data_IF_202777405123
#
_entry.id   IF_202777405123
#
_cell.length_a   1.000
_cell.length_b   1.000
_cell.length_c   1.000
_cell.angle_alpha   90.00
_cell.angle_beta   90.00
_cell.angle_gamma   90.00
#
_symmetry.space_group_name_H-M   'P 1'
#
loop_
_entity.id
_entity.type
_entity.pdbx_description
1 polymer ?
#
# COMPACT_ATOMS: atom_id res chain seq x y z
N UNK A 1 16.93 7.12 -24.55
CA UNK A 1 16.24 6.28 -23.33
C UNK A 1 15.95 4.99 -23.82
N UNK A 2 16.41 3.83 -23.52
CA UNK A 2 15.87 2.83 -24.23
C UNK A 2 14.39 2.53 -23.85
N UNK A 3 13.52 1.79 -24.99
CA UNK A 3 12.04 1.56 -24.52
C UNK A 3 12.25 0.34 -23.68
N UNK A 4 13.07 -0.16 -22.97
CA UNK A 4 12.76 -1.35 -21.73
C UNK A 4 12.82 -0.43 -20.88
N UNK A 5 13.57 0.24 -20.57
CA UNK A 5 13.38 1.43 -19.21
C UNK A 5 12.29 1.83 -19.49
N UNK A 6 11.57 2.96 -20.14
CA UNK A 6 10.15 2.72 -20.00
C UNK A 6 9.46 2.30 -19.73
N UNK A 7 9.38 0.52 -20.06
CA UNK A 7 8.91 -0.09 -19.78
C UNK A 7 9.17 -0.50 -18.65
N UNK A 8 9.69 -1.03 -18.12
CA UNK A 8 10.13 -1.49 -16.40
C UNK A 8 9.62 -0.34 -15.28
N UNK A 9 9.68 1.11 -15.88
CA UNK A 9 9.52 2.24 -14.99
C UNK A 9 8.25 2.04 -15.21
N UNK A 10 7.55 1.83 -16.28
CA UNK A 10 5.84 2.31 -16.04
C UNK A 10 5.11 0.75 -15.53
N UNK A 11 5.89 -0.35 -15.31
CA UNK A 11 5.35 -1.45 -14.69
C UNK A 11 5.68 -0.97 -13.08
N UNK A 12 6.50 -0.38 -12.81
CA UNK A 12 6.67 0.33 -11.06
C UNK A 12 5.33 1.19 -11.24
N UNK A 13 5.52 2.10 -11.68
CA UNK A 13 4.64 3.47 -11.59
C UNK A 13 3.48 2.83 -11.23
N UNK A 14 2.86 1.50 -12.07
CA UNK A 14 1.46 0.86 -12.25
C UNK A 14 1.63 0.31 -10.96
N UNK A 15 2.76 -0.93 -10.34
CA UNK A 15 2.54 -1.49 -8.93
C UNK A 15 2.50 -0.81 -8.03
N UNK A 16 3.51 0.21 -7.89
CA UNK A 16 3.46 0.74 -6.39
C UNK A 16 3.04 2.17 -6.51
N UNK A 17 2.59 2.38 -7.48
CA UNK A 17 1.64 3.93 -7.95
C UNK A 17 3.12 5.15 -7.80
N UNK A 18 2.45 6.61 -7.63
CA UNK A 18 2.88 7.33 -7.38
C UNK A 18 3.12 7.61 -5.72
N UNK A 19 2.69 7.34 -4.83
CA UNK A 19 3.10 7.53 -3.44
C UNK A 19 3.84 5.98 -2.84
N UNK A 20 4.92 5.82 -2.45
CA UNK A 20 5.89 4.62 -2.39
C UNK A 20 5.29 4.42 -0.58
N UNK A 21 4.81 5.03 -0.03
CA UNK A 21 4.54 5.29 1.16
C UNK A 21 2.74 4.55 1.60
N UNK A 22 2.39 4.59 0.82
CA UNK A 22 0.57 3.81 0.21
C UNK A 22 1.18 2.62 -0.04
N UNK A 23 1.73 2.34 -0.95
CA UNK A 23 2.53 0.98 -1.44
C UNK A 23 2.88 0.09 0.04
N UNK A 24 3.75 0.38 0.93
CA UNK A 24 4.32 -0.01 1.98
C UNK A 24 3.35 -0.35 2.66
N UNK A 25 2.64 0.82 3.07
CA UNK A 25 1.02 0.47 4.03
C UNK A 25 0.34 -0.57 3.41
N UNK A 26 0.15 -0.98 2.53
CA UNK A 26 -0.70 -1.72 1.85
C UNK A 26 0.07 -3.01 2.29
N UNK A 27 1.23 -2.98 1.69
CA UNK A 27 2.36 -4.44 2.36
C UNK A 27 1.68 -4.88 3.84
N UNK A 28 2.33 -3.76 4.67
CA UNK A 28 2.39 -3.73 6.16
C UNK A 28 0.77 -4.49 6.51
N UNK A 29 -0.61 -3.91 6.17
CA UNK A 29 -2.02 -4.21 6.57
C UNK A 29 -1.76 -5.73 6.20
N UNK A 30 -1.11 -6.12 5.04
CA UNK A 30 -1.69 -7.27 4.12
C UNK A 30 -1.21 -8.51 5.15
N UNK A 31 0.14 -8.19 5.64
CA UNK A 31 0.86 -8.52 6.91
C UNK A 31 0.36 -8.61 7.56
N UNK A 32 -0.48 -7.87 8.56
CA UNK A 32 -1.17 -7.80 9.67
C UNK A 32 -2.25 -8.82 9.82
N UNK A 33 -2.95 -8.58 8.36
CA UNK A 33 -4.26 -9.53 8.32
C UNK A 33 -3.83 -10.66 8.31
N UNK A 34 -2.48 -10.90 7.43
CA UNK A 34 -2.57 -12.44 7.97
C UNK A 34 -1.72 -13.00 9.24
N UNK A 35 -1.07 -12.38 9.54
CA UNK A 35 -0.64 -12.56 11.10
C UNK A 35 -1.57 -12.82 11.88
N UNK A 36 -2.60 -12.05 11.98
CA UNK A 36 -3.91 -11.99 12.65
C UNK A 36 -4.90 -13.34 12.29
N UNK A 37 -5.01 -13.62 10.72
CA UNK A 37 -5.64 -14.56 10.52
C UNK A 37 -5.32 -15.68 11.24
N UNK A 38 -4.12 -16.20 10.79
CA UNK A 38 -3.14 -17.25 11.10
C UNK A 38 -3.22 -18.01 12.54
N UNK A 39 -3.40 -16.77 13.25
CA UNK A 39 -3.65 -17.04 14.71
C UNK A 39 -5.19 -17.40 15.39
N UNK A 40 -6.33 -17.37 14.37
CA UNK A 40 -7.74 -18.00 14.57
C UNK A 40 -8.23 -16.80 14.78
N UNK A 41 -7.82 -15.55 14.50
CA UNK A 41 -8.64 -14.19 14.67
C UNK A 41 -9.32 -13.87 13.88
N UNK A 42 -10.68 -13.22 13.72
CA UNK A 42 -10.89 -12.91 12.26
C UNK A 42 -10.29 -11.35 12.30
N UNK A 43 -10.25 -11.32 10.63
CA UNK A 43 -9.31 -10.18 10.74
C UNK A 43 -9.40 -9.00 9.83
N UNK A 44 -10.80 -9.13 9.37
CA UNK A 44 -11.86 -8.52 8.82
C UNK A 44 -11.83 -6.62 8.66
N UNK A 45 -11.17 -6.34 9.66
CA UNK A 45 -11.21 -5.07 10.26
C UNK A 45 -10.21 -4.56 10.33
N UNK A 46 -8.91 -5.21 9.41
CA UNK A 46 -7.48 -4.38 9.33
C UNK A 46 -7.31 -3.86 8.24
N UNK A 47 -7.78 -4.34 7.25
CA UNK A 47 -8.18 -3.29 6.01
C UNK A 47 -8.77 -2.09 6.30
N UNK A 48 -9.90 -2.30 6.39
CA UNK A 48 -10.69 -0.89 6.31
C UNK A 48 -10.03 0.20 7.48
N UNK A 49 -9.72 0.03 8.31
CA UNK A 49 -8.23 0.50 9.46
C UNK A 49 -7.28 1.40 8.36
N UNK A 50 -6.50 -0.01 7.59
CA UNK A 50 -5.43 0.48 7.13
C UNK A 50 -5.97 1.50 6.13
N UNK A 51 -6.94 1.26 5.55
CA UNK A 51 -7.24 2.46 4.02
C UNK A 51 -7.78 3.69 4.82
N UNK A 52 -8.70 3.73 5.67
CA UNK A 52 -8.76 5.24 6.43
C UNK A 52 -7.23 5.57 6.94
N UNK A 53 -6.45 5.27 7.65
CA UNK A 53 -5.09 5.85 7.72
C UNK A 53 -4.73 5.98 6.74
N UNK A 54 -4.16 5.21 6.07
CA UNK A 54 -3.46 5.75 4.40
C UNK A 54 -3.60 6.83 3.87
N UNK A 55 -5.60 6.62 3.68
CA UNK A 55 -5.65 8.37 3.27
C UNK A 55 -5.74 8.91 3.65
N UNK A 56 -5.97 9.04 5.25
CA UNK A 56 -5.54 10.43 6.22
C UNK A 56 -4.07 10.48 5.90
N UNK A 57 -3.04 9.42 5.85
CA UNK A 57 -1.46 9.95 5.69
C UNK A 57 -1.20 10.63 4.74
N UNK A 58 -1.56 10.30 3.38
CA UNK A 58 -1.77 10.89 2.05
C UNK A 58 -2.18 12.44 2.24
N UNK A 59 -3.35 12.42 2.36
CA UNK A 59 -3.62 13.97 2.59
C UNK A 59 -3.40 14.86 3.41
N UNK A 60 -2.39 14.26 4.33
CA UNK A 60 -1.58 14.85 5.74
C UNK A 60 -0.52 15.39 4.83
N UNK A 61 0.20 14.74 3.85
CA UNK A 61 1.10 14.53 3.07
C UNK A 61 1.41 15.66 1.93
N UNK A 62 0.13 15.83 1.51
CA UNK A 62 -0.62 16.24 0.04
C UNK A 62 -0.53 17.83 0.44
N UNK A 63 -1.54 18.43 1.98
CA UNK A 63 -1.86 19.53 2.56
C UNK A 63 -0.50 20.40 2.92
N UNK A 64 0.89 19.40 3.23
CA UNK A 64 1.57 20.13 4.43
C UNK A 64 2.89 20.04 2.79
#
# INVERSE_FOLDING_TARGET
>A
MNSLVRAVRAVWEFIVGDDPVTAVGVVVALGATTLIASAGAPAWWVMPVAVVALLALSLRRAVR
#
